data_IF_047266431656
#
_entry.id   IF_047266431656
#
_cell.length_a   1.000
_cell.length_b   1.000
_cell.length_c   1.000
_cell.angle_alpha   90.00
_cell.angle_beta   90.00
_cell.angle_gamma   90.00
#
_symmetry.space_group_name_H-M   'P 1'
#
loop_
_entity.id
_entity.type
_entity.pdbx_description
1 polymer ?
#
# COMPACT_ATOMS: atom_id res chain seq x y z
N UNK A 1 -36.05 24.27 -20.46
CA UNK A 1 -36.19 23.35 -19.54
C UNK A 1 -35.81 22.03 -19.55
N UNK A 2 -34.58 22.17 -19.27
CA UNK A 2 -33.94 21.71 -17.99
C UNK A 2 -33.48 19.92 -18.35
N UNK A 3 -32.32 19.97 -18.91
CA UNK A 3 -31.36 19.11 -18.26
C UNK A 3 -31.35 17.52 -17.88
N UNK A 4 -31.10 16.82 -19.08
CA UNK A 4 -30.43 15.47 -18.99
C UNK A 4 -29.20 15.61 -19.61
N UNK A 5 -27.94 16.61 -19.30
CA UNK A 5 -26.33 16.23 -19.92
C UNK A 5 -25.46 16.08 -18.99
N UNK A 6 -25.67 14.58 -18.57
CA UNK A 6 -24.93 14.43 -16.77
C UNK A 6 -24.93 12.67 -17.33
N UNK A 7 -24.70 11.97 -17.95
CA UNK A 7 -24.09 10.43 -17.96
C UNK A 7 -23.08 9.93 -18.77
N UNK A 8 -22.45 10.51 -19.67
CA UNK A 8 -21.05 10.14 -20.57
C UNK A 8 -19.78 11.55 -20.72
N UNK A 9 -19.50 12.28 -19.20
CA UNK A 9 -18.36 12.75 -19.19
C UNK A 9 -17.25 12.32 -18.08
N UNK A 10 -17.39 10.72 -17.73
CA UNK A 10 -16.40 10.18 -16.74
C UNK A 10 -15.47 8.97 -16.94
N UNK A 11 -15.04 8.81 -18.47
CA UNK A 11 -14.59 7.67 -18.98
C UNK A 11 -12.80 7.81 -19.47
N UNK A 12 -13.22 9.24 -19.94
CA UNK A 12 -12.12 9.59 -21.29
C UNK A 12 -11.30 11.10 -20.31
N UNK A 13 -11.14 11.00 -19.69
CA UNK A 13 -9.61 12.60 -18.75
C UNK A 13 -9.16 11.48 -18.13
N UNK A 14 -8.73 10.73 -17.97
CA UNK A 14 -7.83 9.79 -17.25
C UNK A 14 -6.36 9.25 -17.57
N UNK A 15 -5.93 9.16 -18.64
CA UNK A 15 -4.73 8.60 -19.65
C UNK A 15 -3.49 9.21 -20.02
N UNK A 16 -3.39 10.40 -19.45
CA UNK A 16 -2.27 11.40 -19.27
C UNK A 16 -0.96 11.17 -18.33
N UNK A 17 -1.57 11.16 -16.90
CA UNK A 17 -0.68 10.69 -15.78
C UNK A 17 -0.01 9.54 -15.39
N UNK A 18 -1.12 8.46 -15.72
CA UNK A 18 -0.96 7.34 -15.20
C UNK A 18 0.00 6.81 -15.23
N UNK A 19 0.30 5.98 -16.28
CA UNK A 19 1.64 5.42 -16.49
C UNK A 19 3.06 5.58 -15.81
N UNK A 20 3.05 6.80 -15.35
CA UNK A 20 4.37 7.02 -14.85
C UNK A 20 4.49 5.91 -13.07
N UNK A 21 2.67 6.76 -12.70
CA UNK A 21 2.93 6.08 -11.35
C UNK A 21 2.20 4.55 -11.08
N UNK A 22 1.91 4.16 -11.98
CA UNK A 22 1.83 2.33 -12.58
C UNK A 22 2.96 2.04 -12.41
N UNK A 23 3.73 2.24 -13.52
CA UNK A 23 5.37 1.97 -13.82
C UNK A 23 6.01 2.16 -12.13
N UNK A 24 6.07 3.57 -11.89
CA UNK A 24 6.59 3.74 -10.13
C UNK A 24 6.48 2.50 -9.47
N UNK A 25 4.87 1.97 -9.20
CA UNK A 25 4.44 1.08 -7.99
C UNK A 25 4.71 -0.20 -8.39
N UNK A 26 5.09 -1.05 -10.01
CA UNK A 26 5.26 -2.02 -10.03
C UNK A 26 7.14 -2.14 -10.08
N UNK A 27 7.73 -0.85 -9.83
CA UNK A 27 9.07 -1.29 -9.36
C UNK A 27 9.45 -1.00 -7.84
N UNK A 28 8.89 -0.60 -7.21
CA UNK A 28 8.87 -0.40 -5.42
C UNK A 28 8.24 -1.61 -5.16
N UNK A 29 7.29 -2.53 -6.10
CA UNK A 29 6.98 -3.89 -5.36
C UNK A 29 8.50 -4.75 -5.78
N UNK A 30 9.18 -4.66 -6.97
CA UNK A 30 9.73 -5.16 -7.18
C UNK A 30 11.68 -5.03 -6.21
N UNK A 31 11.48 -3.85 -6.03
CA UNK A 31 12.96 -2.96 -4.79
C UNK A 31 12.42 -3.97 -3.25
N UNK A 32 11.54 -3.44 -3.37
CA UNK A 32 11.14 -3.47 -2.25
C UNK A 32 10.86 -4.87 -1.32
N UNK A 33 10.24 -5.63 -1.62
CA UNK A 33 9.80 -6.79 -1.41
C UNK A 33 10.53 -7.40 -0.53
N UNK A 34 11.92 -8.05 -0.65
CA UNK A 34 12.50 -8.33 0.85
C UNK A 34 12.83 -7.37 1.88
N UNK A 35 12.45 -5.95 1.69
CA UNK A 35 12.43 -5.10 2.81
C UNK A 35 10.72 -5.18 3.45
N UNK A 36 9.95 -5.48 2.94
CA UNK A 36 8.68 -5.86 3.13
C UNK A 36 8.44 -7.33 3.81
N UNK A 37 8.95 -8.00 3.36
CA UNK A 37 9.32 -9.08 3.74
C UNK A 37 9.69 -9.81 5.25
N UNK A 38 10.89 -8.47 5.32
CA UNK A 38 11.46 -8.63 6.66
C UNK A 38 10.29 -7.54 8.06
N UNK A 39 9.80 -6.36 7.24
CA UNK A 39 9.10 -5.89 8.11
C UNK A 39 7.94 -6.58 8.44
N UNK A 40 6.87 -7.39 7.53
CA UNK A 40 6.14 -8.37 8.54
C UNK A 40 6.51 -9.19 9.16
N UNK A 41 7.93 -9.72 8.86
CA UNK A 41 8.10 -11.04 9.79
C UNK A 41 8.31 -10.32 11.20
N UNK A 42 9.06 -8.61 11.00
CA UNK A 42 9.02 -8.25 12.29
C UNK A 42 7.76 -7.88 13.32
N UNK A 43 6.96 -7.55 12.66
CA UNK A 43 5.48 -7.00 13.37
C UNK A 43 4.47 -8.47 13.02
N UNK A 44 4.93 -9.84 12.78
CA UNK A 44 4.25 -10.54 12.92
C UNK A 44 2.81 -10.42 11.74
N UNK A 45 2.59 -10.00 10.93
CA UNK A 45 1.70 -9.83 9.66
C UNK A 45 1.45 -10.69 8.86
N UNK A 46 0.29 -11.20 8.95
CA UNK A 46 0.10 -11.73 8.06
C UNK A 46 0.17 -11.74 6.73
N UNK A 47 0.26 -13.12 6.10
CA UNK A 47 0.02 -12.71 4.57
C UNK A 47 -1.28 -11.98 3.85
N UNK A 48 -2.24 -12.19 4.17
CA UNK A 48 -3.29 -11.50 3.73
C UNK A 48 -2.99 -10.27 4.79
N UNK A 49 -2.96 -9.52 5.80
CA UNK A 49 -2.36 -8.22 6.01
C UNK A 49 -1.46 -7.50 5.38
N UNK A 50 -0.36 -8.21 5.08
CA UNK A 50 0.31 -7.33 4.00
C UNK A 50 0.18 -7.71 2.62
N UNK A 51 -0.71 -8.40 2.28
CA UNK A 51 -1.46 -8.12 1.31
C UNK A 51 -2.13 -6.28 0.83
N UNK A 52 -3.08 -6.08 1.96
CA UNK A 52 -3.76 -5.34 2.14
C UNK A 52 -3.00 -4.01 2.28
N UNK A 53 -2.17 -4.47 3.35
CA UNK A 53 -1.03 -3.18 3.42
C UNK A 53 -0.49 -1.92 2.58
N UNK A 54 -0.04 -3.08 1.42
CA UNK A 54 0.74 -3.17 0.43
C UNK A 54 -0.13 -1.97 -0.57
N UNK A 55 -1.27 -2.85 -0.92
CA UNK A 55 -2.43 -1.58 -1.64
C UNK A 55 -2.71 -0.08 -0.73
N UNK A 56 -2.58 -0.23 0.05
CA UNK A 56 -2.44 1.23 0.75
C UNK A 56 -0.74 1.82 0.62
N UNK A 57 0.28 1.34 1.20
CA UNK A 57 1.19 2.04 1.17
C UNK A 57 1.74 1.86 -0.24
N UNK A 58 1.61 1.04 -1.29
CA UNK A 58 2.09 1.15 -2.71
C UNK A 58 1.23 2.42 -3.55
N UNK A 59 0.01 1.70 -3.97
CA UNK A 59 -1.21 2.03 -4.70
C UNK A 59 -1.90 3.20 -4.20
N UNK A 60 -1.79 3.41 -3.04
CA UNK A 60 -2.60 4.41 -2.27
C UNK A 60 -4.17 3.98 -2.13
N UNK A 61 -4.63 3.17 -2.58
CA UNK A 61 -6.03 2.74 -2.29
C UNK A 61 -6.80 2.78 -1.11
N UNK A 62 -7.80 2.89 -1.48
CA UNK A 62 -8.83 3.67 -0.16
C UNK A 62 -9.18 2.43 -0.04
N UNK A 63 -9.97 2.15 1.45
CA UNK A 63 -10.61 1.59 1.96
C UNK A 63 -11.95 0.73 1.29
N UNK A 64 -12.32 1.43 -0.02
CA UNK A 64 -13.96 1.18 -0.36
C UNK A 64 -12.73 0.21 -2.39
N UNK A 65 -12.08 0.34 -2.68
CA UNK A 65 -10.82 0.18 -3.88
C UNK A 65 -10.38 -1.38 -3.00
N UNK A 66 -9.66 -1.38 -2.55
CA UNK A 66 -9.25 -2.53 -1.79
C UNK A 66 -10.46 -4.07 -1.22
N UNK A 67 -11.69 -3.08 -1.06
CA UNK A 67 -13.24 -3.79 -0.43
C UNK A 67 -13.38 -4.63 -1.76
N UNK A 68 -13.58 -3.86 -3.22
CA UNK A 68 -13.35 -4.49 -4.29
C UNK A 68 -12.43 -4.91 -4.89
N UNK A 69 -11.40 -5.12 -5.06
CA UNK A 69 -10.25 -5.82 -5.83
C UNK A 69 -10.32 -7.11 -4.64
N UNK A 70 -9.93 -7.21 -3.32
CA UNK A 70 -10.54 -8.47 -2.73
C UNK A 70 -11.65 -8.80 -2.63
N UNK A 71 -12.78 -8.72 -2.92
CA UNK A 71 -14.03 -8.99 -2.63
C UNK A 71 -13.94 -9.32 -1.16
N UNK A 72 -14.26 -8.12 -0.42
CA UNK A 72 -14.10 -8.29 0.64
C UNK A 72 -15.20 -6.73 1.50
N UNK A 73 -15.68 -6.62 2.32
CA UNK A 73 -16.64 -5.59 3.14
C UNK A 73 -15.48 -4.44 3.20
N UNK A 74 -15.41 -3.07 3.37
CA UNK A 74 -14.84 -2.01 4.18
C UNK A 74 -14.29 -2.77 5.15
N UNK A 75 -15.85 -3.12 5.78
CA UNK A 75 -15.73 -3.65 7.42
C UNK A 75 -14.11 -3.96 7.61
N UNK A 76 -14.10 -5.09 6.74
CA UNK A 76 -12.98 -6.24 6.87
C UNK A 76 -11.45 -5.58 6.47
N UNK A 77 -11.39 -4.55 5.24
CA UNK A 77 -10.13 -3.66 5.44
C UNK A 77 -9.75 -2.88 6.90
N UNK A 78 -10.72 -2.35 7.01
CA UNK A 78 -10.69 -1.84 8.36
C UNK A 78 -10.16 -2.85 9.52
N UNK A 79 -10.64 -3.44 10.20
CA UNK A 79 -10.11 -4.62 10.68
C UNK A 79 -8.91 -4.97 10.11
N UNK A 80 -8.71 -5.27 9.39
CA UNK A 80 -7.06 -5.79 9.24
C UNK A 80 -6.23 -4.84 9.07
N UNK A 81 -6.73 -3.31 8.68
CA UNK A 81 -5.32 -2.33 9.05
C UNK A 81 -4.94 -1.98 10.43
N UNK A 82 -6.31 -2.31 11.32
CA UNK A 82 -6.40 -2.21 12.65
C UNK A 82 -5.74 -3.09 13.50
N UNK A 83 -5.59 -4.48 13.31
CA UNK A 83 -4.92 -5.53 13.29
C UNK A 83 -3.38 -5.12 13.08
N UNK A 84 -2.97 -4.66 12.02
CA UNK A 84 -1.51 -4.13 11.08
C UNK A 84 -1.10 -3.43 12.24
N UNK A 85 -1.86 -2.19 12.88
CA UNK A 85 -1.46 -0.86 13.47
C UNK A 85 -1.25 -1.76 15.24
N UNK A 86 -2.00 -2.45 15.38
CA UNK A 86 -1.81 -3.36 16.65
C UNK A 86 -0.70 -4.51 16.37
N UNK A 87 -0.73 -4.33 15.64
CA UNK A 87 0.57 -5.72 15.83
C UNK A 87 1.91 -4.53 15.62
N UNK A 88 2.17 -3.64 15.11
CA UNK A 88 3.05 -2.34 14.92
C UNK A 88 3.32 -1.79 16.19
N UNK A 89 2.37 -1.70 17.09
CA UNK A 89 2.50 -1.04 18.36
C UNK A 89 2.16 0.77 18.15
N UNK A 90 1.14 0.75 16.93
CA UNK A 90 1.03 2.23 16.16
C UNK A 90 -0.73 2.62 16.71
N UNK A 91 -1.10 3.40 16.47
CA UNK A 91 -2.60 3.66 16.20
C UNK A 91 -2.75 4.63 15.07
N UNK A 92 -1.80 4.86 14.42
CA UNK A 92 -2.13 5.91 13.09
C UNK A 92 -2.05 5.17 11.65
N UNK A 93 -2.63 5.31 10.96
CA UNK A 93 -1.85 4.72 9.55
C UNK A 93 -1.06 5.44 8.78
N UNK A 94 -0.82 7.15 9.43
CA UNK A 94 0.52 7.74 9.12
C UNK A 94 1.73 7.63 9.22
N UNK A 95 1.57 7.02 10.85
CA UNK A 95 2.78 6.51 11.52
C UNK A 95 3.05 5.05 10.65
N UNK A 96 2.26 4.31 10.76
CA UNK A 96 2.40 3.30 10.22
C UNK A 96 2.96 3.27 9.05
N UNK A 97 2.45 4.15 8.07
CA UNK A 97 3.27 4.37 6.97
C UNK A 97 4.85 5.10 6.81
N UNK A 98 4.52 5.79 7.78
CA UNK A 98 6.07 6.75 8.15
C UNK A 98 7.15 5.49 8.57
N UNK A 99 6.75 4.40 9.45
CA UNK A 99 7.83 3.63 10.17
C UNK A 99 7.79 2.40 8.89
N UNK A 100 6.83 2.49 7.85
CA UNK A 100 7.28 1.45 6.75
C UNK A 100 8.61 2.06 5.68
N UNK A 101 8.58 3.62 5.84
CA UNK A 101 9.55 4.19 4.80
C UNK A 101 10.86 4.13 5.65
N UNK A 102 10.73 4.55 6.65
CA UNK A 102 12.43 4.21 7.67
C UNK A 102 12.40 3.26 7.84
N UNK A 103 11.93 1.68 7.60
CA UNK A 103 12.20 0.63 7.23
C UNK A 103 12.55 -0.20 6.18
N UNK A 104 12.41 0.14 5.03
CA UNK A 104 12.78 0.13 3.79
C UNK A 104 14.21 1.15 3.11
N UNK A 105 14.23 2.76 3.69
CA UNK A 105 15.23 3.07 3.86
C UNK A 105 16.30 2.28 4.80
N UNK A 106 16.28 2.15 6.04
CA UNK A 106 16.80 1.06 6.79
C UNK A 106 17.75 0.16 6.45
N UNK A 107 17.22 -0.36 5.74
CA UNK A 107 16.89 -2.23 5.29
C UNK A 107 18.09 -1.83 4.28
N UNK A 108 18.07 -1.13 3.39
CA UNK A 108 19.29 -0.94 2.21
C UNK A 108 20.61 -0.70 3.12
N UNK A 109 20.76 0.18 3.82
CA UNK A 109 22.29 0.53 4.45
C UNK A 109 22.45 -0.49 4.75
N UNK A 110 21.72 -1.29 5.73
CA UNK A 110 22.35 -2.90 6.35
C UNK A 110 22.72 -3.71 5.19
N UNK A 111 22.03 -4.06 4.52
CA UNK A 111 22.54 -4.77 3.30
C UNK A 111 23.68 -3.91 2.88
N UNK A 112 24.04 -3.19 2.05
CA UNK A 112 25.24 -2.46 1.58
C UNK A 112 26.51 -2.01 1.83
N UNK A 113 26.28 -2.53 3.62
CA UNK A 113 27.48 -2.45 4.82
C UNK A 113 27.88 -4.33 4.82
N UNK A 114 26.72 -5.28 4.07
CA UNK A 114 27.41 -6.43 4.09
C UNK A 114 28.12 -7.18 3.14
N UNK A 115 27.53 -6.43 2.06
CA UNK A 115 28.37 -6.96 0.63
C UNK A 115 29.71 -6.05 0.51
N UNK A 116 30.71 -5.31 1.50
CA UNK A 116 31.46 -4.73 1.58
C UNK A 116 32.67 -5.60 2.41
N UNK A 117 32.36 -6.65 2.89
CA UNK A 117 33.69 -7.39 3.19
C UNK A 117 33.75 -8.90 2.74
#
# INVERSE_FOLDING_TARGET
MKEDLHQRKNEDMHVLCSTDYERMNEFLIQETGSSMDVFSNRYQITKRESEIFLMVAIYGFSNHEIAERCRISEKTVKIHLANIMNKAGIRSMRKLLSLLFNHVLYFQESNTLAEKK
#
